data_IF_802947943823
#
_entry.id   IF_802947943823
#
_cell.length_a   1.000
_cell.length_b   1.000
_cell.length_c   1.000
_cell.angle_alpha   90.00
_cell.angle_beta   90.00
_cell.angle_gamma   90.00
#
_symmetry.space_group_name_H-M   'P 1'
#
loop_
_entity.id
_entity.type
_entity.pdbx_description
1 polymer ?
#
# COMPACT_ATOMS: atom_id res chain seq x y z
N UNK A 1 -3.77 -20.39 -13.16
CA UNK A 1 -4.57 -20.27 -14.43
C UNK A 1 -2.84 -19.75 -14.63
N UNK A 2 -2.33 -19.91 -15.76
CA UNK A 2 -0.81 -19.37 -16.56
C UNK A 2 -1.21 -18.17 -16.14
N UNK A 3 -0.41 -17.56 -15.36
CA UNK A 3 -0.15 -15.86 -15.32
C UNK A 3 -0.76 -14.80 -14.09
N UNK A 4 -1.29 -15.57 -12.89
CA UNK A 4 -1.72 -15.10 -11.72
C UNK A 4 -0.59 -13.82 -11.30
N UNK A 5 -0.60 -12.65 -12.00
CA UNK A 5 0.66 -11.82 -11.63
C UNK A 5 0.25 -11.38 -9.89
N UNK A 6 0.71 -11.38 -9.11
CA UNK A 6 0.94 -11.86 -7.38
C UNK A 6 0.52 -10.13 -7.02
N UNK A 7 0.18 -9.19 -8.13
CA UNK A 7 0.43 -7.76 -7.73
C UNK A 7 -0.79 -6.95 -8.24
N UNK A 8 -1.62 -5.97 -7.32
CA UNK A 8 -2.31 -5.27 -7.63
C UNK A 8 -2.08 -3.82 -7.61
N UNK A 9 -0.57 -3.52 -8.14
CA UNK A 9 -0.76 -1.86 -8.50
C UNK A 9 -1.04 -1.38 -9.27
N UNK A 10 -0.24 -0.16 -9.26
CA UNK A 10 -1.09 1.00 -10.93
C UNK A 10 -2.00 1.46 -10.55
N UNK A 11 -3.14 0.88 -11.40
CA UNK A 11 -4.43 1.52 -11.41
C UNK A 11 -5.05 0.15 -11.25
N UNK A 12 -6.08 0.22 -9.69
CA UNK A 12 -7.10 -0.27 -9.50
C UNK A 12 -8.62 0.43 -9.26
N UNK A 13 -9.54 -0.15 -10.02
CA UNK A 13 -11.18 -0.04 -9.72
C UNK A 13 -11.68 -0.93 -8.35
N UNK A 14 -12.00 -0.52 -7.38
CA UNK A 14 -13.02 -1.41 -6.28
C UNK A 14 -14.29 -0.97 -6.38
N UNK A 15 -15.33 -1.44 -5.62
CA UNK A 15 -16.46 -0.97 -5.26
C UNK A 15 -16.40 -0.84 -3.94
N UNK A 16 -17.38 0.22 -3.83
CA UNK A 16 -16.81 0.54 -2.28
C UNK A 16 -17.34 -0.69 -1.14
N UNK A 17 -18.93 -1.09 -1.76
CA UNK A 17 -19.14 -2.45 -1.14
C UNK A 17 -17.69 -3.65 -0.88
N UNK A 18 -17.22 -4.10 -1.86
CA UNK A 18 -15.58 -4.56 -1.58
C UNK A 18 -14.65 -4.58 -0.89
N UNK A 19 -14.58 -2.74 -1.26
CA UNK A 19 -13.60 -2.34 -0.53
C UNK A 19 -13.21 -2.33 1.16
N UNK A 20 -14.61 -1.68 1.85
CA UNK A 20 -15.21 -2.33 2.96
C UNK A 20 -15.05 -3.79 3.68
N UNK A 21 -15.70 -4.41 2.45
CA UNK A 21 -15.77 -6.23 2.64
C UNK A 21 -14.27 -6.66 3.14
N UNK A 22 -13.38 -6.06 2.42
CA UNK A 22 -11.76 -6.43 2.76
C UNK A 22 -11.23 -5.40 3.84
N UNK A 23 -12.19 -4.59 4.61
CA UNK A 23 -11.49 -3.59 5.70
C UNK A 23 -10.61 -2.74 4.76
N UNK A 24 -10.64 -2.24 3.99
CA UNK A 24 -9.64 -1.33 2.55
C UNK A 24 -7.88 -1.98 3.06
N UNK A 25 -7.03 -0.88 2.39
CA UNK A 25 -6.03 -1.42 2.76
C UNK A 25 -5.25 -1.42 4.33
N UNK A 26 -4.00 -1.94 4.57
CA UNK A 26 -3.59 -1.99 5.65
C UNK A 26 -2.79 -0.69 5.88
N UNK A 27 -2.90 0.01 7.36
CA UNK A 27 -2.16 1.12 7.54
C UNK A 27 -0.53 0.89 8.04
N UNK A 28 0.17 0.08 8.05
CA UNK A 28 1.19 -0.18 8.36
C UNK A 28 2.30 -0.32 7.53
N UNK A 29 1.85 0.76 5.98
CA UNK A 29 2.55 0.53 5.13
C UNK A 29 3.04 1.98 4.74
N UNK A 30 4.27 2.23 5.16
CA UNK A 30 4.95 3.51 5.22
C UNK A 30 6.48 3.00 4.43
N UNK A 31 6.03 4.00 3.93
CA UNK A 31 7.26 3.80 2.10
C UNK A 31 6.99 2.74 1.38
N UNK A 32 7.59 2.65 0.48
CA UNK A 32 7.28 1.99 -0.76
C UNK A 32 7.17 0.02 -0.50
N UNK A 33 6.25 -0.69 -0.97
CA UNK A 33 5.99 -1.91 -1.18
C UNK A 33 5.19 -2.74 -0.78
N UNK A 34 4.43 -3.50 -0.99
CA UNK A 34 4.02 -4.80 -1.04
C UNK A 34 2.67 -4.26 -0.30
N UNK A 35 1.99 -3.04 -0.30
CA UNK A 35 0.61 -2.79 0.21
C UNK A 35 -0.24 -3.18 -0.47
N UNK A 36 -0.06 -3.31 -2.40
CA UNK A 36 -0.43 -3.95 -3.23
C UNK A 36 -0.67 -5.50 -2.95
N UNK A 37 -0.04 -6.12 -2.65
CA UNK A 37 0.13 -7.68 -2.64
C UNK A 37 -0.66 -7.81 -1.56
N UNK A 38 -0.50 -6.67 -0.48
CA UNK A 38 -1.49 -7.41 0.68
C UNK A 38 -2.93 -6.90 0.54
N UNK A 39 -3.06 -5.78 -0.58
CA UNK A 39 -4.48 -6.04 -0.38
C UNK A 39 -5.51 -6.97 -1.47
N UNK A 40 -4.52 -7.37 -2.20
CA UNK A 40 -4.55 -8.41 -3.16
C UNK A 40 -4.74 -9.98 -2.02
N UNK A 41 -4.24 -9.88 -1.34
CA UNK A 41 -4.05 -10.92 -0.65
C UNK A 41 -5.28 -11.34 0.26
N UNK A 42 -5.74 -9.86 0.56
CA UNK A 42 -6.99 -9.90 1.66
C UNK A 42 -8.47 -9.85 0.42
N UNK A 43 -8.38 -9.23 -0.92
CA UNK A 43 -9.33 -9.91 -1.90
C UNK A 43 -9.57 -11.83 -1.61
N UNK A 44 -8.15 -12.22 -1.79
CA UNK A 44 -8.24 -13.38 -1.45
C UNK A 44 -8.86 -14.72 -0.34
N UNK A 45 -8.86 -13.49 0.50
CA UNK A 45 -8.78 -14.39 2.22
C UNK A 45 -10.67 -14.07 1.77
N UNK A 46 -11.04 -13.05 1.31
CA UNK A 46 -12.45 -13.04 1.17
C UNK A 46 -13.15 -13.63 0.32
N UNK A 47 -12.72 -14.39 -0.12
CA UNK A 47 -13.21 -15.52 -1.62
C UNK A 47 -13.44 -14.36 -2.98
N UNK A 48 -12.77 -13.39 -2.77
CA UNK A 48 -12.89 -12.79 -3.99
C UNK A 48 -11.72 -12.35 -5.15
N UNK A 49 -12.30 -12.81 -6.23
CA UNK A 49 -11.22 -13.00 -7.42
C UNK A 49 -11.06 -11.46 -8.06
N UNK A 50 -9.48 -11.18 -8.89
CA UNK A 50 -9.25 -9.93 -9.36
C UNK A 50 -9.10 -10.23 -10.83
N UNK A 51 -10.01 -8.93 -11.30
CA UNK A 51 -10.02 -9.17 -13.04
C UNK A 51 -8.80 -8.03 -13.59
N UNK A 52 -8.04 -8.84 -14.70
CA UNK A 52 -7.33 -8.21 -14.70
C UNK A 52 -7.39 -8.00 -16.66
N UNK A 53 -7.63 -6.71 -17.26
CA UNK A 53 -7.62 -6.10 -18.45
C UNK A 53 -6.23 -6.71 -19.11
N UNK A 54 -6.02 -7.59 -20.15
CA UNK A 54 -5.15 -8.24 -21.15
C UNK A 54 -4.68 -7.31 -22.34
N UNK A 55 -3.37 -7.55 -22.95
CA UNK A 55 -3.42 -7.41 -23.72
C UNK A 55 -3.05 -5.81 -23.83
N UNK A 56 -3.16 -4.59 -25.40
CA UNK A 56 -2.91 -3.56 -25.88
C UNK A 56 -3.92 -2.72 -24.77
N UNK A 57 -5.33 -3.43 -24.54
CA UNK A 57 -6.11 -2.35 -23.96
C UNK A 57 -6.36 -2.31 -22.38
N UNK A 58 -5.10 -3.02 -22.20
CA UNK A 58 -4.66 -3.17 -20.39
C UNK A 58 -3.44 -2.55 -20.04
N UNK A 59 -3.02 -1.69 -21.29
CA UNK A 59 -1.42 -1.21 -21.01
C UNK A 59 -1.93 0.40 -20.95
N UNK A 60 -1.12 0.44 -19.68
CA UNK A 60 -0.81 2.49 -19.56
C UNK A 60 0.48 2.95 -19.19
N UNK A 61 0.64 3.91 -19.86
CA UNK A 61 2.28 4.72 -20.18
C UNK A 61 2.25 5.44 -18.76
N UNK A 62 3.32 4.97 -17.83
CA UNK A 62 3.89 6.15 -17.36
C UNK A 62 4.51 7.52 -16.97
N UNK A 63 4.15 8.43 -16.44
CA UNK A 63 4.93 9.67 -16.80
C UNK A 63 6.42 9.71 -16.11
N UNK A 64 7.37 10.10 -16.81
CA UNK A 64 8.85 10.11 -16.87
C UNK A 64 9.15 10.40 -15.09
N UNK A 65 8.40 11.72 -14.71
CA UNK A 65 8.47 12.37 -13.74
C UNK A 65 8.48 11.19 -12.35
N UNK A 66 8.12 9.99 -12.49
CA UNK A 66 8.02 9.29 -11.34
C UNK A 66 8.93 8.45 -10.54
N UNK A 67 9.58 8.12 -11.25
CA UNK A 67 10.71 7.27 -11.20
C UNK A 67 11.59 7.48 -11.88
N UNK A 68 12.65 8.79 -11.13
CA UNK A 68 13.84 9.18 -11.77
C UNK A 68 14.67 7.92 -10.58
N UNK A 69 15.90 7.16 -11.62
CA UNK A 69 16.40 5.84 -10.45
C UNK A 69 17.31 6.35 -9.72
N UNK A 70 17.24 7.89 -9.19
CA UNK A 70 18.24 8.45 -8.30
C UNK A 70 16.84 8.90 -7.22
N UNK A 71 16.13 9.13 -7.45
CA UNK A 71 15.04 9.50 -6.41
C UNK A 71 14.87 8.69 -5.09
N UNK A 72 15.73 9.31 -4.30
CA UNK A 72 15.82 8.38 -2.47
C UNK A 72 14.90 9.42 -1.49
N UNK A 73 13.59 9.91 -2.42
CA UNK A 73 12.94 10.25 -1.38
C UNK A 73 11.84 9.22 -0.98
N UNK A 74 11.78 7.97 -1.14
CA UNK A 74 11.23 7.21 -0.73
C UNK A 74 11.79 5.97 -0.79
N UNK A 75 12.38 6.13 0.02
CA UNK A 75 13.22 4.57 0.92
C UNK A 75 12.85 2.86 0.38
N UNK A 76 13.45 2.45 -0.82
CA UNK A 76 12.85 1.06 -0.80
C UNK A 76 13.23 0.03 0.58
N UNK A 77 12.20 -0.68 1.40
CA UNK A 77 11.70 -0.88 2.20
C UNK A 77 12.47 -2.49 2.48
N UNK A 78 12.79 -2.61 3.57
CA UNK A 78 12.57 -4.17 4.29
C UNK A 78 11.85 -5.17 3.64
N UNK A 79 12.98 -5.74 2.57
CA UNK A 79 12.27 -7.55 2.27
C UNK A 79 11.42 -8.10 3.62
N UNK A 80 12.27 -8.09 4.78
CA UNK A 80 11.95 -8.65 6.09
C UNK A 80 10.57 -8.41 6.36
N UNK A 81 10.75 -7.02 6.65
CA UNK A 81 9.82 -6.00 7.41
C UNK A 81 8.24 -6.13 6.30
N UNK A 82 8.44 -6.21 5.34
CA UNK A 82 7.01 -6.47 4.03
C UNK A 82 7.24 -8.36 4.58
N UNK A 83 7.69 -9.34 4.03
CA UNK A 83 7.15 -10.39 4.51
C UNK A 83 6.60 -10.39 5.93
N UNK A 84 7.06 -9.58 7.00
CA UNK A 84 6.64 -10.04 8.12
C UNK A 84 4.65 -9.42 8.28
N UNK A 85 4.71 -8.42 7.51
CA UNK A 85 3.50 -8.17 7.60
C UNK A 85 2.98 -9.03 6.85
N UNK A 86 3.28 -9.17 5.49
CA UNK A 86 2.21 -10.21 4.75
C UNK A 86 2.02 -11.71 5.31
N UNK A 87 2.91 -12.08 6.06
CA UNK A 87 2.67 -13.07 6.55
C UNK A 87 1.53 -13.08 7.86
N UNK A 88 1.74 -12.40 8.59
CA UNK A 88 0.81 -11.30 9.38
C UNK A 88 -0.32 -11.38 9.00
N UNK A 89 -0.61 -11.19 7.91
CA UNK A 89 -2.05 -10.66 7.34
C UNK A 89 -3.38 -10.97 7.82
N UNK A 90 -3.51 -12.59 8.09
CA UNK A 90 -4.05 -13.70 8.08
C UNK A 90 -5.07 -13.60 9.25
N UNK A 91 -3.98 -12.67 10.44
CA UNK A 91 -4.76 -12.46 12.02
C UNK A 91 -4.93 -10.64 11.72
N UNK A 92 -3.88 -9.76 11.17
CA UNK A 92 -4.27 -8.52 11.21
C UNK A 92 -5.07 -7.64 10.47
N UNK A 93 -6.15 -8.64 8.90
CA UNK A 93 -6.38 -7.70 8.04
C UNK A 93 -7.66 -7.48 8.37
N UNK A 94 -8.99 -7.80 9.31
CA UNK A 94 -9.93 -7.69 10.19
C UNK A 94 -10.14 -6.56 11.37
N UNK A 95 -8.46 -5.97 11.74
CA UNK A 95 -8.18 -5.14 12.47
C UNK A 95 -7.32 -4.26 12.54
N UNK A 96 -6.45 -4.38 11.42
CA UNK A 96 -5.89 -3.20 10.57
C UNK A 96 -5.88 -3.00 9.34
N UNK A 97 -6.79 -1.40 9.05
CA UNK A 97 -7.35 -0.91 7.73
C UNK A 97 -8.31 0.44 7.92
N UNK A 98 -8.85 0.29 7.12
CA UNK A 98 -10.43 1.15 7.34
C UNK A 98 -10.96 1.57 8.66
N UNK A 99 -11.22 0.35 9.10
CA UNK A 99 -11.92 1.03 10.26
C UNK A 99 -10.52 1.40 11.48
N UNK A 100 -9.85 1.01 11.35
CA UNK A 100 -8.61 1.65 12.26
C UNK A 100 -7.85 3.12 11.72
N UNK A 101 -8.02 3.21 10.64
CA UNK A 101 -7.68 4.55 10.18
C UNK A 101 -7.75 5.75 10.95
N UNK A 102 -6.82 6.17 11.37
CA UNK A 102 -6.65 7.48 12.06
C UNK A 102 -5.72 8.70 11.16
N UNK A 103 -6.78 9.92 11.30
CA UNK A 103 -5.77 10.92 10.44
C UNK A 103 -6.67 12.22 10.79
N UNK A 104 -6.08 13.36 11.08
CA UNK A 104 -6.49 14.36 11.13
C UNK A 104 -6.64 15.17 9.76
N UNK A 105 -7.69 15.83 9.51
CA UNK A 105 -8.33 16.33 8.50
C UNK A 105 -8.01 17.74 8.84
N UNK A 106 -6.99 18.50 7.55
CA UNK A 106 -6.20 19.55 7.94
C UNK A 106 -7.21 20.49 6.95
N UNK A 107 -7.52 20.35 5.48
CA UNK A 107 -8.37 21.29 4.19
C UNK A 107 -8.81 20.17 3.91
N UNK A 108 -9.98 20.68 2.79
CA UNK A 108 -10.48 20.71 1.87
C UNK A 108 -10.52 21.63 0.76
N UNK A 109 -10.37 21.60 -0.36
CA UNK A 109 -10.36 22.32 -1.05
C UNK A 109 -11.15 21.78 -2.73
N UNK A 110 -12.52 22.61 -3.23
CA UNK A 110 -12.82 22.19 -4.31
C UNK A 110 -12.21 23.16 -5.64
N UNK A 111 -11.75 22.54 -6.53
CA UNK A 111 -11.36 22.83 -7.66
C UNK A 111 -11.84 22.79 -8.64
N UNK A 112 -12.02 23.75 -10.02
CA UNK A 112 -12.40 23.30 -10.85
C UNK A 112 -12.22 21.95 -11.73
N UNK A 113 -11.58 21.38 -11.11
CA UNK A 113 -11.13 19.73 -12.35
C UNK A 113 -11.32 18.87 -11.25
N UNK A 114 -10.93 19.04 -9.47
CA UNK A 114 -10.58 17.96 -8.66
C UNK A 114 -10.82 18.64 -7.30
N UNK A 115 -11.14 17.76 -6.40
CA UNK A 115 -11.07 18.21 -4.84
C UNK A 115 -9.93 17.94 -4.08
N UNK A 116 -8.95 18.64 -3.38
CA UNK A 116 -8.18 18.48 -2.66
C UNK A 116 -8.04 18.69 -1.50
N UNK A 117 -7.62 17.42 -0.73
CA UNK A 117 -7.90 17.19 0.71
C UNK A 117 -6.85 16.84 1.27
N UNK A 118 -6.52 17.51 1.96
CA UNK A 118 -5.07 17.91 2.64
C UNK A 118 -5.26 17.37 4.01
N UNK A 119 -4.48 16.08 4.61
CA UNK A 119 -4.77 14.98 6.10
C UNK A 119 -3.27 14.86 6.37
N UNK A 120 -3.13 14.77 7.92
CA UNK A 120 -2.20 14.27 8.46
C UNK A 120 -2.31 13.26 8.61
N UNK A 121 -1.45 12.17 8.21
CA UNK A 121 -1.56 10.39 8.70
C UNK A 121 -0.80 10.28 10.23
N UNK A 122 -0.64 11.17 10.59
CA UNK A 122 0.01 11.22 12.39
C UNK A 122 0.82 10.20 12.21
N UNK A 123 1.96 10.13 11.39
CA UNK A 123 3.13 9.34 11.42
C UNK A 123 3.13 8.95 12.81
N UNK A 124 3.89 10.01 13.74
CA UNK A 124 4.57 9.64 14.70
C UNK A 124 3.89 9.39 15.53
N UNK A 125 2.47 9.05 15.94
CA UNK A 125 1.70 8.48 16.56
C UNK A 125 1.15 6.81 16.67
N UNK A 126 1.68 7.11 15.43
CA UNK A 126 1.40 5.35 14.89
C UNK A 126 2.76 4.69 15.07
N UNK A 127 3.93 5.65 14.88
CA UNK A 127 5.56 5.27 15.24
C UNK A 127 5.13 5.06 16.68
N UNK A 128 4.83 5.92 17.59
CA UNK A 128 4.95 5.55 19.03
C UNK A 128 3.63 4.14 19.90
N UNK A 129 2.67 3.82 18.86
CA UNK A 129 2.09 2.73 19.38
C UNK A 129 2.79 1.70 18.95
N UNK A 130 3.70 1.19 18.28
CA UNK A 130 4.68 0.42 17.86
C UNK A 130 4.31 -0.27 16.54
N UNK A 131 5.33 -0.76 15.75
CA UNK A 131 4.81 -0.89 14.04
C UNK A 131 5.21 -2.53 14.37
N UNK A 132 4.84 -3.20 13.53
CA UNK A 132 4.62 -4.98 13.88
C UNK A 132 6.31 -5.27 13.03
N UNK A 133 6.97 -4.85 12.23
CA UNK A 133 8.62 -4.47 12.07
C UNK A 133 9.61 -4.08 12.68
N UNK A 134 8.81 -3.46 14.10
CA UNK A 134 9.84 -3.13 15.49
C UNK A 134 11.16 -2.64 15.26
N UNK A 135 11.53 -2.30 13.83
CA UNK A 135 12.88 -1.51 13.66
C UNK A 135 12.55 -0.30 12.85
N UNK A 136 13.15 0.80 13.52
CA UNK A 136 13.64 2.03 12.58
C UNK A 136 14.79 2.68 11.99
N UNK A 137 15.05 2.82 10.52
CA UNK A 137 15.94 3.00 9.89
C UNK A 137 15.73 4.34 9.00
N UNK A 138 16.56 5.42 9.42
CA UNK A 138 16.49 6.80 9.04
C UNK A 138 14.68 7.48 8.92
N UNK A 139 14.29 7.01 10.24
CA UNK A 139 13.32 7.66 10.55
C UNK A 139 11.67 7.03 9.78
N UNK A 140 11.62 6.24 9.11
CA UNK A 140 10.71 5.35 8.96
C UNK A 140 10.61 3.60 9.00
N UNK A 141 10.03 2.65 9.66
CA UNK A 141 10.04 1.48 9.29
C UNK A 141 10.59 1.00 7.88
N UNK A 142 11.88 0.65 7.80
CA UNK A 142 12.08 0.39 6.66
C UNK A 142 13.83 -0.36 6.91
N UNK A 143 14.29 -0.76 5.87
CA UNK A 143 15.63 -1.91 5.34
C UNK A 143 16.90 -0.81 5.72
N UNK A 144 18.16 -1.84 6.59
CA UNK A 144 19.30 -0.92 6.49
C UNK A 144 20.22 -1.81 5.21
N UNK A 145 20.77 -1.52 4.24
CA UNK A 145 21.68 -1.38 2.98
C UNK A 145 21.80 -2.33 2.33
N UNK A 146 20.40 -2.09 1.46
CA UNK A 146 20.94 -2.49 0.20
C UNK A 146 19.93 -3.78 -0.55
N UNK A 147 19.36 -4.44 0.40
CA UNK A 147 18.51 -5.23 -0.03
C UNK A 147 16.97 -5.09 -0.82
N UNK A 148 17.03 -4.99 -1.75
CA UNK A 148 16.30 -4.34 -2.48
C UNK A 148 14.70 -5.66 -2.76
N UNK A 149 13.57 -5.10 -2.27
CA UNK A 149 12.29 -5.68 -2.61
C UNK A 149 12.21 -5.93 -4.25
N UNK A 150 12.64 -6.94 -5.18
CA UNK A 150 12.48 -6.75 -6.39
C UNK A 150 10.68 -7.05 -6.36
N UNK A 151 10.09 -5.74 -7.26
CA UNK A 151 8.96 -5.96 -7.87
C UNK A 151 9.52 -6.90 -9.40
N UNK A 152 8.77 -8.05 -9.61
CA UNK A 152 9.13 -8.83 -10.23
C UNK A 152 7.80 -8.76 -11.79
#
# INVERSE_FOLDING_TARGET
MPGDKAWMGGVVAITPDHFSLVNGFSNNYWGWGAEDQNLRKRFKLANKSVLFVHGPIGHYKSIELAHKDNDTTNAEMDCACRQLLINNLTNTWKTDGLSSLNYAHLSTTDEILYTNITVDLLMDESLKKGHPCGKKINGIYGCENGEKFHHN
#
